data_IF_163895478850
#
_entry.id   IF_163895478850
#
_cell.length_a   1.000
_cell.length_b   1.000
_cell.length_c   1.000
_cell.angle_alpha   90.00
_cell.angle_beta   90.00
_cell.angle_gamma   90.00
#
_symmetry.space_group_name_H-M   'P 1'
#
loop_
_entity.id
_entity.type
_entity.pdbx_description
1 polymer ?
#
# COMPACT_ATOMS: atom_id res chain seq x y z
N UNK A 1 -33.81 -0.04 -7.58
CA UNK A 1 -32.79 0.40 -8.93
C UNK A 1 -33.11 1.91 -8.89
N UNK A 2 -33.73 2.17 -9.31
CA UNK A 2 -34.24 4.02 -8.86
C UNK A 2 -33.67 4.69 -7.55
N UNK A 3 -33.63 4.40 -6.37
CA UNK A 3 -33.09 4.57 -5.31
C UNK A 3 -31.64 4.37 -5.47
N UNK A 4 -31.36 3.13 -5.90
CA UNK A 4 -29.69 3.28 -5.68
C UNK A 4 -28.97 4.19 -6.73
N UNK A 5 -29.28 4.52 -8.16
CA UNK A 5 -29.20 5.49 -8.89
C UNK A 5 -29.25 6.42 -8.11
N UNK A 6 -29.84 7.30 -7.92
CA UNK A 6 -30.04 8.47 -7.22
C UNK A 6 -28.93 8.64 -6.21
N UNK A 7 -29.03 7.64 -4.95
CA UNK A 7 -28.12 7.69 -3.99
C UNK A 7 -26.66 7.56 -4.76
N UNK A 8 -26.09 6.91 -6.16
CA UNK A 8 -24.72 7.03 -6.16
C UNK A 8 -24.72 8.33 -7.08
N UNK A 9 -25.50 8.94 -7.46
CA UNK A 9 -25.25 10.11 -8.37
C UNK A 9 -25.23 10.96 -7.45
N UNK A 10 -25.25 11.40 -6.23
CA UNK A 10 -25.34 12.18 -5.36
C UNK A 10 -24.55 12.39 -3.91
N UNK A 11 -23.72 11.01 -4.14
CA UNK A 11 -22.31 11.15 -3.54
C UNK A 11 -21.30 11.94 -3.88
N UNK A 12 -20.73 12.98 -3.43
CA UNK A 12 -19.32 13.83 -3.41
C UNK A 12 -18.35 13.12 -3.54
N UNK A 13 -18.26 12.06 -2.71
CA UNK A 13 -16.72 11.19 -3.01
C UNK A 13 -17.01 9.79 -2.99
N UNK A 14 -16.22 8.78 -3.58
CA UNK A 14 -16.53 7.47 -3.26
C UNK A 14 -14.84 6.81 -3.46
N UNK A 15 -14.27 6.33 -2.30
CA UNK A 15 -13.22 5.61 -2.21
C UNK A 15 -13.70 4.10 -2.45
N UNK A 16 -12.59 3.67 -3.22
CA UNK A 16 -11.98 2.53 -3.97
C UNK A 16 -11.63 1.66 -3.03
N UNK A 17 -11.59 0.38 -1.97
CA UNK A 17 -11.28 0.22 -1.67
C UNK A 17 -9.87 -0.85 -1.13
N UNK A 18 -8.31 -0.66 -1.37
CA UNK A 18 -8.01 -1.30 -2.23
C UNK A 18 -6.70 -1.72 -0.75
N UNK A 19 -6.90 -2.96 -0.01
CA UNK A 19 -5.99 -3.61 1.03
C UNK A 19 -5.05 -4.56 0.44
N UNK A 20 -3.94 -3.92 0.99
CA UNK A 20 -2.61 -4.94 0.16
C UNK A 20 -2.16 -5.85 1.46
N UNK A 21 -1.85 -6.98 0.96
CA UNK A 21 -1.43 -8.28 2.09
C UNK A 21 -0.04 -8.26 1.79
N UNK A 22 1.17 -7.93 1.01
CA UNK A 22 2.30 -7.44 0.85
C UNK A 22 3.38 -7.00 0.72
N UNK A 23 2.63 -5.84 0.53
CA UNK A 23 3.17 -4.17 0.25
C UNK A 23 4.73 -3.96 1.25
N UNK A 24 4.12 -3.97 2.50
CA UNK A 24 5.20 -3.43 3.47
C UNK A 24 6.16 -4.46 3.59
N UNK A 25 6.07 -5.81 3.23
CA UNK A 25 7.42 -6.91 3.36
C UNK A 25 6.94 -8.08 1.78
N UNK A 26 8.21 -7.76 1.04
CA UNK A 26 7.66 -9.04 0.05
C UNK A 26 8.86 -9.95 0.47
N UNK A 27 9.25 -10.80 0.82
CA UNK A 27 9.76 -11.79 0.84
C UNK A 27 9.35 -13.02 -0.40
N UNK A 28 10.36 -13.14 -2.12
CA UNK A 28 10.35 -13.69 -2.54
C UNK A 28 9.33 -15.26 -2.53
N UNK A 29 9.89 -16.16 -1.24
CA UNK A 29 9.23 -17.51 -1.10
C UNK A 29 7.79 -17.44 -0.30
N UNK A 30 7.89 -16.87 1.12
CA UNK A 30 6.89 -16.57 2.17
C UNK A 30 5.72 -16.25 1.97
N UNK A 31 5.30 -15.62 0.46
CA UNK A 31 4.03 -14.58 0.51
C UNK A 31 3.18 -15.54 -0.60
N UNK A 32 3.68 -16.34 -1.21
CA UNK A 32 3.24 -17.41 -2.57
C UNK A 32 3.57 -16.69 -4.06
N UNK A 33 4.79 -15.55 -3.97
CA UNK A 33 5.49 -14.82 -5.26
C UNK A 33 6.41 -15.79 -5.70
N UNK A 34 6.68 -16.41 -6.04
CA UNK A 34 7.71 -17.36 -6.55
C UNK A 34 9.04 -16.85 -7.22
N UNK A 35 8.64 -15.11 -7.69
CA UNK A 35 9.81 -14.74 -8.50
C UNK A 35 10.48 -13.50 -7.97
N UNK A 36 10.05 -12.82 -6.80
CA UNK A 36 10.57 -11.89 -6.56
C UNK A 36 11.82 -12.26 -5.23
N UNK A 37 12.97 -12.25 -5.92
CA UNK A 37 14.27 -13.12 -5.41
C UNK A 37 14.94 -11.99 -4.07
N UNK A 38 14.03 -10.72 -3.81
CA UNK A 38 14.46 -10.01 -2.91
C UNK A 38 13.83 -9.33 -1.71
N UNK A 39 14.20 -9.08 -0.37
CA UNK A 39 13.34 -8.60 0.29
C UNK A 39 13.67 -7.35 0.63
N UNK A 40 12.28 -6.48 0.72
CA UNK A 40 11.74 -5.01 0.54
C UNK A 40 11.17 -4.71 1.82
N UNK A 41 11.55 -3.29 2.83
CA UNK A 41 10.86 -3.05 3.63
C UNK A 41 10.45 -1.67 2.87
N UNK A 42 8.99 -0.93 2.51
CA UNK A 42 8.04 -0.25 2.78
C UNK A 42 7.77 0.60 4.33
N UNK A 43 8.43 1.09 4.98
CA UNK A 43 7.60 2.16 6.36
C UNK A 43 6.92 2.94 5.99
N UNK A 44 6.73 3.51 4.71
CA UNK A 44 5.90 5.17 4.08
C UNK A 44 4.53 4.09 4.17
N UNK A 45 4.49 3.22 3.69
CA UNK A 45 2.80 2.53 2.99
C UNK A 45 2.28 2.35 4.77
N UNK A 46 0.81 3.23 4.19
CA UNK A 46 0.45 3.26 5.72
C UNK A 46 -0.05 1.94 6.29
N UNK A 47 -0.51 1.86 7.50
CA UNK A 47 -0.86 0.34 7.88
C UNK A 47 -2.44 0.56 8.42
N UNK A 48 -3.07 -0.43 7.80
CA UNK A 48 -4.97 -0.50 8.14
C UNK A 48 -5.05 -0.66 9.49
N UNK A 49 -5.60 0.21 10.47
CA UNK A 49 -6.46 0.06 11.28
C UNK A 49 -8.00 -0.27 11.70
N UNK A 50 -8.01 -1.34 12.81
CA UNK A 50 -9.69 -1.08 12.86
C UNK A 50 -10.83 0.65 13.35
N UNK A 51 -9.76 1.27 14.08
CA UNK A 51 -10.85 2.36 14.28
C UNK A 51 -11.85 3.05 12.98
N UNK A 52 -12.73 3.34 13.16
CA UNK A 52 -13.49 4.14 12.14
C UNK A 52 -13.77 5.55 12.30
N UNK A 53 -12.77 6.40 13.20
CA UNK A 53 -12.55 7.72 13.17
C UNK A 53 -11.30 7.84 12.31
N UNK A 54 -11.38 9.33 11.68
CA UNK A 54 -9.96 9.56 11.06
C UNK A 54 -9.72 10.68 10.70
N UNK A 55 -8.64 11.34 10.38
CA UNK A 55 -8.31 12.76 10.42
C UNK A 55 -7.31 12.79 8.14
N UNK A 56 -8.00 13.57 7.89
CA UNK A 56 -7.33 13.67 6.38
C UNK A 56 -6.22 14.79 6.62
N UNK A 57 -4.73 14.77 6.46
CA UNK A 57 -4.14 15.75 6.64
C UNK A 57 -4.06 16.30 5.92
N UNK A 58 -4.29 15.70 4.38
CA UNK A 58 -3.70 16.60 2.65
C UNK A 58 -2.95 15.91 2.15
N UNK A 59 -1.99 16.19 1.47
CA UNK A 59 -0.66 15.48 0.58
C UNK A 59 0.13 15.11 1.74
N UNK A 60 0.65 13.82 1.68
CA UNK A 60 1.51 12.87 2.71
C UNK A 60 2.70 13.94 3.04
N UNK A 61 3.42 13.97 4.71
CA UNK A 61 3.81 15.23 4.57
C UNK A 61 5.30 14.48 4.82
N UNK A 62 5.09 13.01 4.89
CA UNK A 62 6.27 12.56 5.05
C UNK A 62 7.63 12.30 3.96
N UNK A 63 8.83 12.19 4.31
CA UNK A 63 9.51 12.00 2.59
C UNK A 63 9.36 10.57 1.93
N UNK A 64 8.59 10.44 1.22
CA UNK A 64 7.91 8.89 1.15
C UNK A 64 8.48 9.04 -0.82
N UNK A 65 9.38 9.66 -1.32
CA UNK A 65 9.45 10.09 -2.56
C UNK A 65 10.11 9.01 -3.42
N UNK A 66 10.95 8.28 -2.98
CA UNK A 66 11.54 6.98 -3.37
C UNK A 66 10.34 6.10 -3.25
N UNK A 67 9.84 5.73 -2.31
CA UNK A 67 9.19 4.98 -2.19
C UNK A 67 7.73 5.27 -3.14
N UNK A 68 7.56 6.23 -3.19
CA UNK A 68 6.17 6.53 -5.00
C UNK A 68 6.84 6.29 -6.24
N UNK A 69 7.94 6.05 -6.05
CA UNK A 69 8.78 5.68 -7.79
C UNK A 69 8.67 4.48 -8.18
N UNK A 70 8.90 3.32 -6.88
CA UNK A 70 8.47 1.99 -7.20
C UNK A 70 7.52 1.32 -6.29
N UNK A 71 6.34 1.81 -6.50
CA UNK A 71 5.41 1.75 -5.36
C UNK A 71 4.72 0.21 -6.35
N UNK A 72 4.98 -1.25 -5.14
CA UNK A 72 4.84 -2.29 -5.74
C UNK A 72 3.00 -2.88 -5.15
N UNK A 73 2.21 -2.73 -5.85
CA UNK A 73 0.83 -3.06 -5.37
C UNK A 73 -0.38 -4.01 -6.07
N UNK A 74 -0.93 -4.49 -5.72
CA UNK A 74 -1.43 -4.75 -6.78
C UNK A 74 -2.44 -3.33 -7.23
N UNK A 75 -3.13 -3.96 -8.88
CA UNK A 75 -3.33 -2.58 -9.48
C UNK A 75 -4.77 -2.51 -8.62
N UNK A 76 -4.83 -0.80 -8.52
CA UNK A 76 -5.77 -0.42 -7.79
C UNK A 76 -6.97 0.10 -8.48
N UNK A 77 -6.58 0.41 -10.08
CA UNK A 77 -6.78 1.12 -10.93
C UNK A 77 -8.39 0.03 -11.64
N UNK A 78 -7.89 -1.53 -11.36
CA UNK A 78 -8.43 -2.70 -11.57
C UNK A 78 -10.55 -2.80 -11.39
N UNK A 79 -9.98 -2.30 -9.76
CA UNK A 79 -11.34 -1.93 -8.74
C UNK A 79 -12.49 -0.75 -9.47
N UNK A 80 -11.50 0.54 -10.00
CA UNK A 80 -12.52 1.23 -10.66
C UNK A 80 -12.98 0.98 -12.22
N UNK A 81 -12.16 0.33 -12.76
CA UNK A 81 -12.68 0.01 -14.00
C UNK A 81 -13.57 -1.20 -14.13
N UNK A 82 -13.34 -1.70 -13.12
CA UNK A 82 -14.85 -2.78 -12.56
C UNK A 82 -15.89 -2.23 -12.59
N UNK A 83 -15.81 -0.99 -11.79
CA UNK A 83 -17.06 -0.02 -11.05
C UNK A 83 -17.64 0.39 -11.98
N UNK A 84 -16.66 1.12 -13.03
CA UNK A 84 -17.18 1.90 -14.45
C UNK A 84 -18.24 0.89 -15.22
N UNK A 85 -17.77 -0.26 -15.37
CA UNK A 85 -18.79 -1.40 -15.79
C UNK A 85 -19.84 -1.99 -15.43
N UNK A 86 -19.75 -1.47 -13.89
CA UNK A 86 -21.33 -1.52 -12.88
C UNK A 86 -22.67 -0.42 -13.13
N UNK A 87 -21.72 1.03 -13.46
CA UNK A 87 -22.50 1.99 -13.56
C UNK A 87 -22.94 2.23 -15.08
N UNK A 88 -22.42 1.76 -16.21
CA UNK A 88 -22.47 1.80 -17.01
C UNK A 88 -23.72 0.89 -17.46
N UNK A 89 -23.72 0.10 -16.86
CA UNK A 89 -25.16 -1.43 -17.09
C UNK A 89 -26.42 -0.51 -16.08
N UNK A 90 -26.04 0.38 -15.20
CA UNK A 90 -27.09 0.82 -14.48
C UNK A 90 -27.08 2.40 -14.96
N UNK A 91 -27.12 2.60 -16.41
CA UNK A 91 -27.17 3.91 -16.60
C UNK A 91 -26.68 5.54 -15.85
N UNK A 92 -25.56 5.27 -14.90
CA UNK A 92 -25.05 6.59 -14.13
C UNK A 92 -24.17 6.44 -14.94
N UNK A 93 -24.07 7.89 -15.00
CA UNK A 93 -22.89 8.57 -16.16
C UNK A 93 -21.54 9.06 -14.76
N UNK A 94 -20.33 8.32 -15.11
CA UNK A 94 -19.65 8.52 -13.45
C UNK A 94 -18.68 10.03 -13.26
N UNK A 95 -18.28 10.58 -12.67
CA UNK A 95 -17.82 11.77 -12.27
C UNK A 95 -16.42 11.22 -12.13
N UNK A 96 -14.89 11.11 -12.44
CA UNK A 96 -14.32 10.50 -12.48
C UNK A 96 -13.51 11.52 -11.11
N UNK A 97 -13.49 13.03 -10.90
CA UNK A 97 -12.70 13.59 -10.14
C UNK A 97 -13.14 13.66 -8.57
N UNK A 98 -14.68 12.15 -8.50
CA UNK A 98 -15.16 12.36 -6.91
C UNK A 98 -14.64 10.80 -6.66
N UNK A 99 -13.71 10.11 -7.76
CA UNK A 99 -13.36 8.70 -7.22
C UNK A 99 -11.67 8.94 -6.74
N UNK A 100 -11.92 8.27 -5.24
CA UNK A 100 -10.22 8.24 -4.74
C UNK A 100 -9.71 6.49 -5.02
N UNK A 101 -9.10 6.24 -4.94
CA UNK A 101 -8.15 4.45 -4.67
C UNK A 101 -7.89 5.08 -3.06
N UNK A 102 -8.30 4.00 -2.57
CA UNK A 102 -7.58 4.00 -0.36
C UNK A 102 -6.89 2.73 -0.92
N UNK A 103 -5.33 3.34 -0.14
CA UNK A 103 -4.70 2.13 -0.68
C UNK A 103 -4.13 2.03 0.85
N UNK A 104 -4.48 0.73 1.69
CA UNK A 104 -3.34 0.44 3.42
C UNK A 104 -2.90 -0.74 3.32
N UNK A 105 -2.17 -0.75 4.07
CA UNK A 105 -1.46 -2.24 4.37
C UNK A 105 -1.90 -2.94 5.14
N UNK A 106 -2.67 -4.28 5.57
CA UNK A 106 -3.17 -5.19 6.03
C UNK A 106 -2.15 -5.79 7.17
N UNK A 107 -2.23 -5.30 8.23
CA UNK A 107 -1.07 -6.38 9.77
C UNK A 107 -1.76 -7.65 9.60
N UNK A 108 -1.04 -8.42 9.85
CA UNK A 108 -1.52 -9.98 9.81
C UNK A 108 -2.36 -10.26 11.58
N UNK A 109 -2.37 -8.84 12.30
CA UNK A 109 -3.37 -8.65 13.25
C UNK A 109 -4.52 -8.02 13.12
N UNK A 110 -5.47 -7.70 14.06
CA UNK A 110 -5.84 -6.51 13.95
C UNK A 110 -5.31 -4.92 14.96
N UNK A 111 -5.14 -4.34 14.82
CA UNK A 111 -5.07 -2.93 15.40
C UNK A 111 -5.96 -2.55 15.90
N UNK A 112 -6.58 -2.41 17.12
CA UNK A 112 -7.53 -1.36 17.67
C UNK A 112 -7.23 -0.57 18.39
N UNK A 113 -6.51 -0.10 19.09
CA UNK A 113 -5.89 1.03 20.01
C UNK A 113 -4.58 1.09 19.75
N UNK A 114 -3.76 2.15 20.75
CA UNK A 114 -2.77 2.74 20.63
C UNK A 114 -1.34 1.58 20.92
N UNK A 115 -1.97 0.72 21.87
CA UNK A 115 -0.78 -0.49 22.54
C UNK A 115 -1.15 -1.22 21.16
N UNK A 116 -1.95 -2.05 20.61
CA UNK A 116 -1.59 -2.40 19.67
C UNK A 116 -0.76 -2.43 18.68
N UNK A 117 -1.08 -1.39 18.25
CA UNK A 117 -0.09 -0.58 17.07
C UNK A 117 1.60 -0.46 17.56
N UNK A 118 1.65 -0.21 18.46
CA UNK A 118 2.99 0.11 19.45
C UNK A 118 3.59 -1.88 19.19
N UNK A 119 2.44 -2.75 19.61
CA UNK A 119 3.18 -3.75 19.65
C UNK A 119 2.97 -4.20 18.68
N UNK A 120 2.78 -4.07 17.61
CA UNK A 120 2.50 -4.39 15.68
C UNK A 120 4.07 -4.05 15.34
N UNK A 121 3.99 -2.56 16.06
CA UNK A 121 5.42 -1.90 15.40
C UNK A 121 7.10 -2.73 16.14
N UNK A 122 6.50 -2.66 17.19
CA UNK A 122 8.06 -3.67 17.93
C UNK A 122 8.22 -5.22 16.97
N UNK A 123 6.55 -6.06 16.26
CA UNK A 123 7.15 -7.05 15.86
C UNK A 123 7.51 -7.00 14.22
N UNK A 124 7.12 -6.41 13.85
CA UNK A 124 7.44 -5.69 12.49
C UNK A 124 9.01 -5.48 12.85
N UNK A 125 9.83 -4.36 13.05
CA UNK A 125 10.84 -4.55 13.22
C UNK A 125 11.93 -5.86 13.88
N UNK A 126 11.15 -6.55 14.93
CA UNK A 126 11.79 -7.87 15.16
C UNK A 126 11.95 -8.76 14.27
N UNK A 127 11.05 -9.09 13.36
CA UNK A 127 11.05 -9.57 12.66
C UNK A 127 12.21 -9.43 11.19
N UNK A 128 12.35 -7.93 10.81
CA UNK A 128 13.40 -7.60 10.24
C UNK A 128 14.72 -7.75 11.25
N UNK A 129 14.85 -7.23 11.96
CA UNK A 129 16.75 -7.63 12.57
C UNK A 129 16.85 -8.76 13.33
N UNK A 130 15.67 -9.85 12.90
CA UNK A 130 16.08 -11.31 12.89
C UNK A 130 16.70 -11.70 11.80
N UNK A 131 17.98 -12.36 12.34
CA UNK A 131 18.51 -13.30 11.49
C UNK A 131 18.04 -14.01 10.61
N UNK A 132 18.02 -14.52 9.01
CA UNK A 132 17.70 -15.63 8.32
C UNK A 132 17.89 -17.08 9.44
N UNK A 133 16.45 -17.59 9.69
CA UNK A 133 17.02 -19.10 10.60
C UNK A 133 17.22 -20.44 9.53
N UNK A 134 18.40 -20.34 9.84
CA UNK A 134 19.23 -21.24 9.04
C UNK A 134 18.63 -22.60 8.85
N UNK A 135 17.42 -23.19 9.23
CA UNK A 135 17.02 -24.95 9.36
C UNK A 135 15.77 -24.74 8.42
N UNK A 136 15.50 -23.60 7.55
CA UNK A 136 14.54 -23.71 6.27
C UNK A 136 15.35 -24.23 5.42
N UNK A 137 14.94 -25.54 4.23
CA UNK A 137 15.45 -26.06 3.86
C UNK A 137 15.66 -24.83 2.40
N UNK A 138 16.78 -24.77 2.04
CA UNK A 138 17.63 -24.14 1.05
C UNK A 138 17.39 -24.58 -0.66
N UNK A 139 15.81 -23.76 -0.99
CA UNK A 139 15.94 -23.48 -2.23
C UNK A 139 16.14 -22.11 -2.47
N UNK A 140 17.76 -21.84 -1.58
CA UNK A 140 18.13 -20.93 -2.23
C UNK A 140 18.72 -20.31 -3.61
N UNK A 141 18.06 -19.76 -4.27
CA UNK A 141 18.36 -18.68 -4.90
C UNK A 141 18.34 -17.62 -4.30
N UNK A 142 20.12 -16.83 -4.18
CA UNK A 142 20.49 -16.40 -3.75
C UNK A 142 19.39 -15.14 -3.55
N UNK A 143 18.83 -14.77 -2.43
CA UNK A 143 17.81 -13.71 -2.18
C UNK A 143 18.74 -12.26 -1.94
N UNK A 144 18.83 -11.46 -3.02
CA UNK A 144 19.55 -9.92 -3.01
C UNK A 144 18.23 -9.46 -2.05
N UNK A 145 19.40 -9.14 -1.42
CA UNK A 145 18.40 -7.39 -0.75
C UNK A 145 18.72 -6.82 -1.24
N UNK A 146 17.68 -5.96 -1.45
CA UNK A 146 17.14 -4.85 -2.11
C UNK A 146 16.03 -3.85 -1.95
N UNK A 147 16.79 -3.11 -1.32
CA UNK A 147 15.79 -2.07 -0.91
C UNK A 147 14.85 -1.21 -1.93
N UNK A 148 14.12 -0.38 -1.39
CA UNK A 148 13.89 0.56 -2.26
C UNK A 148 14.80 2.19 -2.77
N UNK A 149 15.91 1.79 -2.13
CA UNK A 149 16.82 2.20 -2.38
C UNK A 149 17.76 1.47 -2.36
N UNK A 150 18.58 1.57 -3.48
CA UNK A 150 20.14 0.30 -3.64
C UNK A 150 20.98 0.92 -2.53
N UNK A 151 21.03 0.05 -0.79
CA UNK A 151 22.80 0.10 -0.51
C UNK A 151 22.05 -1.48 0.70
N UNK A 152 23.88 -2.15 0.70
CA UNK A 152 23.38 -3.02 1.57
C UNK A 152 23.11 -3.00 3.45
N UNK A 153 22.36 -1.56 3.40
CA UNK A 153 22.46 -0.78 5.10
C UNK A 153 21.24 -1.22 5.67
N UNK A 154 20.14 -2.37 5.31
CA UNK A 154 19.34 -2.72 6.20
C UNK A 154 19.58 -2.45 7.77
N UNK A 155 21.15 -3.51 7.91
CA UNK A 155 21.86 -3.50 9.25
C UNK A 155 22.07 -2.52 9.79
N UNK A 156 22.44 -1.35 9.08
CA UNK A 156 22.74 -0.04 9.32
C UNK A 156 22.08 1.16 9.22
N UNK A 157 20.88 1.04 8.94
CA UNK A 157 19.57 2.05 8.37
C UNK A 157 19.26 3.07 9.84
N UNK A 158 20.03 4.22 9.49
CA UNK A 158 19.74 5.11 10.76
C UNK A 158 18.06 5.40 10.83
N UNK A 159 17.52 5.02 11.85
CA UNK A 159 16.27 4.85 12.24
C UNK A 159 15.87 5.76 12.65
N UNK A 160 17.08 7.50 12.63
CA UNK A 160 16.05 8.87 13.23
C UNK A 160 16.18 9.26 11.46
N UNK A 161 16.36 8.52 11.10
CA UNK A 161 16.52 9.23 8.96
C UNK A 161 14.92 8.52 8.22
N UNK A 162 14.78 7.23 9.17
CA UNK A 162 13.97 6.32 8.20
C UNK A 162 12.17 6.96 8.39
N UNK A 163 11.72 6.75 7.43
CA UNK A 163 9.95 7.20 6.99
C UNK A 163 9.49 6.86 8.18
N UNK A 164 8.97 7.63 9.60
CA UNK A 164 7.78 7.23 10.01
C UNK A 164 6.67 6.35 10.02
N UNK A 165 6.16 4.90 10.91
CA UNK A 165 5.37 4.20 10.35
C UNK A 165 3.88 5.10 10.56
N UNK A 166 3.02 5.16 9.53
CA UNK A 166 1.24 5.66 10.01
C UNK A 166 0.33 4.73 9.97
N UNK A 167 -0.08 4.94 10.93
CA UNK A 167 -1.72 4.13 11.02
C UNK A 167 -2.74 4.96 10.08
N UNK A 168 -2.94 4.43 8.98
CA UNK A 168 -3.94 5.15 7.77
C UNK A 168 -4.05 4.46 6.80
N UNK A 169 -4.68 5.51 6.13
CA UNK A 169 -4.38 4.87 4.52
C UNK A 169 -3.71 5.83 3.27
N UNK A 170 -3.53 5.75 2.47
CA UNK A 170 -3.34 6.68 1.32
C UNK A 170 -4.22 7.41 0.59
N UNK A 171 -4.94 7.59 -0.11
CA UNK A 171 -5.73 8.51 -1.22
C UNK A 171 -5.46 9.01 -2.09
N UNK A 172 -5.17 8.03 -3.30
CA UNK A 172 -4.79 8.11 -4.96
C UNK A 172 -6.28 8.86 -5.34
N UNK A 173 -5.67 10.06 -6.48
CA UNK A 173 -6.58 9.95 -7.79
C UNK A 173 -6.37 9.03 -8.63
N UNK A 174 -7.84 8.20 -9.25
CA UNK A 174 -7.84 7.06 -10.15
C UNK A 174 -6.74 7.08 -11.25
N UNK A 175 -5.95 8.47 -11.55
CA UNK A 175 -5.18 8.52 -13.01
C UNK A 175 -4.14 8.01 -11.99
N UNK A 176 -3.73 7.96 -10.62
CA UNK A 176 -2.30 7.47 -10.58
C UNK A 176 -1.69 6.23 -11.02
N UNK A 177 -2.84 5.22 -11.11
CA UNK A 177 -2.39 4.20 -11.84
C UNK A 177 -2.98 3.97 -13.13
N UNK A 178 -2.59 4.79 -14.05
CA UNK A 178 -3.01 4.57 -15.42
C UNK A 178 -1.36 3.71 -16.16
N UNK A 179 -1.75 3.33 -16.87
CA UNK A 179 -0.80 2.24 -18.12
C UNK A 179 0.38 2.70 -18.21
N UNK A 180 0.24 4.63 -17.95
CA UNK A 180 1.51 5.83 -18.42
C UNK A 180 2.45 5.56 -17.32
N UNK A 181 2.06 5.41 -15.97
CA UNK A 181 2.71 5.21 -14.70
C UNK A 181 3.25 3.88 -14.30
N UNK A 182 2.73 2.65 -15.08
CA UNK A 182 3.33 1.66 -14.77
C UNK A 182 5.06 1.22 -15.40
N UNK A 183 5.68 0.84 -14.30
CA UNK A 183 6.85 0.89 -14.31
C UNK A 183 7.35 -0.53 -15.53
N UNK A 184 8.52 -0.19 -16.48
CA UNK A 184 8.99 -0.88 -17.03
C UNK A 184 9.68 -2.35 -16.73
N UNK A 185 9.66 -2.48 -15.78
CA UNK A 185 9.92 -3.71 -14.74
C UNK A 185 8.73 -4.57 -14.58
N UNK A 186 9.13 -5.83 -15.57
CA UNK A 186 8.19 -7.12 -15.46
C UNK A 186 8.39 -8.08 -13.93
N UNK A 187 7.72 -7.42 -13.22
CA UNK A 187 7.75 -8.76 -11.97
C UNK A 187 6.33 -9.55 -12.03
N UNK A 188 6.25 -10.76 -12.46
CA UNK A 188 4.91 -11.43 -12.99
C UNK A 188 3.91 -11.74 -12.07
N UNK A 189 3.63 -10.72 -10.91
CA UNK A 189 3.07 -10.85 -9.75
C UNK A 189 2.41 -9.46 -9.51
N UNK A 190 3.56 -9.41 -9.37
CA UNK A 190 2.75 -7.19 -8.98
C UNK A 190 3.00 -6.01 -9.71
N UNK A 191 2.35 -5.28 -10.61
CA UNK A 191 2.28 -4.06 -10.59
C UNK A 191 3.09 -3.33 -9.76
N UNK A 192 4.31 -2.90 -10.98
CA UNK A 192 5.19 -1.86 -10.19
C UNK A 192 4.65 -0.40 -10.14
N UNK A 193 4.85 1.04 -9.69
CA UNK A 193 4.39 1.83 -9.85
C UNK A 193 5.25 3.50 -9.56
N UNK A 194 5.37 4.39 -10.95
CA UNK A 194 6.06 5.47 -10.57
C UNK A 194 5.05 6.74 -10.47
N UNK A 195 4.39 6.18 -9.07
CA UNK A 195 3.22 7.22 -8.97
C UNK A 195 3.62 8.80 -7.85
N UNK A 196 5.14 9.10 -8.40
CA UNK A 196 5.43 10.69 -7.43
C UNK A 196 4.91 12.23 -8.15
N UNK A 197 4.34 12.18 -9.73
CA UNK A 197 3.42 13.33 -9.76
C UNK A 197 2.02 13.23 -9.25
N UNK A 198 1.71 12.23 -8.39
CA UNK A 198 0.74 12.01 -7.97
C UNK A 198 0.66 11.32 -6.51
N UNK A 199 0.90 12.56 -5.68
CA UNK A 199 1.64 12.77 -4.73
C UNK A 199 0.38 11.91 -3.70
N UNK A 200 -0.27 11.06 -2.91
CA UNK A 200 -1.03 10.95 -1.94
C UNK A 200 -1.62 11.89 -1.34
N UNK A 201 -2.87 11.39 -0.84
CA UNK A 201 -2.88 12.54 0.86
C UNK A 201 -3.35 11.39 1.72
N UNK A 202 -2.42 11.33 2.61
CA UNK A 202 -2.56 10.82 3.89
C UNK A 202 -3.91 10.77 4.60
N UNK A 203 -4.47 9.80 5.02
CA UNK A 203 -5.81 9.50 6.11
C UNK A 203 -4.91 8.82 7.06
N UNK A 204 -5.10 9.71 8.37
CA UNK A 204 -4.34 9.22 9.70
C UNK A 204 -6.00 8.51 10.60
N UNK A 205 -5.71 7.07 10.89
CA UNK A 205 -6.61 6.51 11.94
C UNK A 205 -6.31 7.25 12.97
N UNK A 206 -7.32 7.29 14.00
CA UNK A 206 -7.44 7.76 16.02
C UNK A 206 -7.60 6.41 16.09
N UNK A 207 -5.99 6.11 16.72
CA UNK A 207 -5.99 5.35 17.96
C UNK A 207 -6.52 6.11 19.02
N UNK A 208 -7.43 5.14 19.81
CA UNK A 208 -7.22 4.99 21.26
C UNK A 208 -6.58 4.53 22.66
#
# INVERSE_FOLDING_TARGET
VRTFKEIISELNEVWLVSIQECTRQMIGDETGWPTIHKRFLDRSFPSHATPHSFDRIGPDPRTIENYLSHLHVHDPKRLYDSWLQVLERIGVKPCEERYRLLLAFRPGHNICKLRDAEDWLQREESRWTAKPDSRRPSYEQEIESVAASETPEIRDEDLSKAVRPAFGFWLFPVDAFSDENESAEPQDTSDSFDVRKHRPELVLLRLN
#
